data_IF_122087581327
#
_entry.id   IF_122087581327
#
_cell.length_a   1.000
_cell.length_b   1.000
_cell.length_c   1.000
_cell.angle_alpha   90.00
_cell.angle_beta   90.00
_cell.angle_gamma   90.00
#
_symmetry.space_group_name_H-M   'P 1'
#
loop_
_entity.id
_entity.type
_entity.pdbx_description
1 polymer ?
#
# COMPACT_ATOMS: atom_id res chain seq x y z
N UNK A 1 -34.33 19.65 26.25
CA UNK A 1 -32.90 19.20 25.98
C UNK A 1 -32.83 20.16 25.05
N UNK A 2 -31.49 21.30 24.70
CA UNK A 2 -31.27 22.00 23.85
C UNK A 2 -30.77 21.03 22.47
N UNK A 3 -31.39 21.52 21.40
CA UNK A 3 -31.45 20.67 20.03
C UNK A 3 -29.33 20.94 19.97
N UNK A 4 -28.90 19.52 19.81
CA UNK A 4 -27.34 19.48 19.63
C UNK A 4 -27.07 20.16 18.45
N UNK A 5 -26.26 21.46 18.45
CA UNK A 5 -26.22 22.64 17.15
C UNK A 5 -24.98 21.78 16.74
N UNK A 6 -24.86 21.16 15.93
CA UNK A 6 -24.01 20.48 15.19
C UNK A 6 -23.31 21.66 14.50
N UNK A 7 -21.86 21.28 14.50
CA UNK A 7 -21.12 22.84 13.92
C UNK A 7 -19.59 22.19 13.26
N UNK A 8 -19.12 22.56 12.49
CA UNK A 8 -17.64 22.53 11.53
C UNK A 8 -16.99 22.40 12.66
N UNK A 9 -16.02 21.21 13.14
CA UNK A 9 -14.73 21.31 14.49
C UNK A 9 -14.03 22.76 14.23
N UNK A 10 -13.83 23.56 15.01
CA UNK A 10 -13.39 24.72 15.09
C UNK A 10 -11.44 24.28 14.83
N UNK A 11 -11.24 23.16 15.35
CA UNK A 11 -9.67 22.76 15.26
C UNK A 11 -9.40 22.56 13.96
N UNK A 12 -10.58 22.12 12.23
CA UNK A 12 -10.62 21.82 11.02
C UNK A 12 -10.49 23.67 10.98
N UNK A 13 -11.39 24.35 11.09
CA UNK A 13 -10.90 25.73 10.79
C UNK A 13 -9.53 26.62 10.65
N UNK A 14 -9.29 25.92 12.37
CA UNK A 14 -7.64 26.76 12.17
C UNK A 14 -6.87 25.80 11.45
N UNK A 15 -6.89 24.73 11.03
CA UNK A 15 -6.30 24.31 10.86
C UNK A 15 -6.09 24.59 8.93
N UNK A 16 -7.17 24.23 8.11
CA UNK A 16 -7.42 24.98 6.93
C UNK A 16 -6.69 26.42 6.63
N UNK A 17 -6.67 27.56 7.75
CA UNK A 17 -6.08 28.37 7.40
C UNK A 17 -4.53 28.55 7.70
N UNK A 18 -4.02 27.30 8.42
CA UNK A 18 -2.56 27.45 8.57
C UNK A 18 -1.89 26.00 7.59
N UNK A 19 -2.89 25.53 6.79
CA UNK A 19 -2.07 24.42 5.60
C UNK A 19 -1.74 25.39 4.77
N UNK A 20 -0.47 25.02 3.76
CA UNK A 20 0.26 25.36 2.97
C UNK A 20 -0.43 25.29 1.71
N UNK A 21 -0.21 26.40 0.76
CA UNK A 21 -1.19 26.91 -0.73
C UNK A 21 -0.81 26.03 -1.49
N UNK A 22 0.77 26.21 -1.73
CA UNK A 22 1.88 26.06 -2.76
C UNK A 22 2.18 24.56 -2.87
N UNK A 23 1.67 23.25 -2.16
CA UNK A 23 1.80 22.31 -1.94
C UNK A 23 0.82 21.62 -1.82
N UNK A 24 0.65 19.94 -2.39
CA UNK A 24 -0.58 18.66 -1.83
C UNK A 24 -0.36 19.02 -0.30
N UNK A 25 -1.75 18.52 -0.24
CA UNK A 25 -1.85 18.52 1.49
C UNK A 25 -3.08 17.42 1.53
N UNK A 26 -2.82 16.48 2.12
CA UNK A 26 -3.99 15.16 2.31
C UNK A 26 -4.39 15.55 3.76
N UNK A 27 -6.09 15.38 3.43
CA UNK A 27 -6.37 15.60 4.91
C UNK A 27 -7.35 14.04 5.03
N UNK A 28 -6.73 13.28 6.24
CA UNK A 28 -7.49 12.42 6.71
C UNK A 28 -9.26 13.12 7.88
N UNK A 29 -10.18 12.38 7.07
CA UNK A 29 -11.51 13.56 7.77
C UNK A 29 -12.70 12.16 7.98
N UNK A 30 -12.88 12.53 9.61
CA UNK A 30 -14.33 11.65 9.60
C UNK A 30 -15.45 11.71 9.33
N UNK A 31 -16.32 10.87 8.57
CA UNK A 31 -17.27 11.24 7.91
C UNK A 31 -18.20 12.16 8.84
N UNK A 32 -19.71 12.61 8.46
CA UNK A 32 -20.36 13.49 8.71
C UNK A 32 -21.32 12.93 10.09
N UNK A 33 -22.05 13.51 10.55
CA UNK A 33 -23.02 13.17 11.55
C UNK A 33 -24.31 12.15 10.87
N UNK A 34 -24.47 11.17 11.52
CA UNK A 34 -25.15 10.07 11.67
C UNK A 34 -25.93 9.99 12.55
N UNK A 35 -27.40 9.20 12.88
CA UNK A 35 -27.81 8.80 13.85
C UNK A 35 -26.67 7.23 14.94
N UNK A 36 -27.22 7.12 15.70
CA UNK A 36 -27.11 5.77 16.70
C UNK A 36 -27.05 4.70 15.59
N UNK A 37 -25.53 3.83 15.84
CA UNK A 37 -25.63 2.69 15.59
C UNK A 37 -26.87 1.49 16.29
N UNK A 38 -27.03 0.39 15.15
CA UNK A 38 -27.74 -0.65 15.37
C UNK A 38 -26.80 -1.44 16.84
N UNK A 39 -27.41 -1.83 17.90
CA UNK A 39 -26.89 -2.45 19.02
C UNK A 39 -25.78 -4.13 17.45
N UNK A 40 -24.72 -4.43 17.88
CA UNK A 40 -24.36 -5.74 17.01
C UNK A 40 -23.98 -5.20 16.09
N UNK A 41 -24.21 -4.26 15.40
CA UNK A 41 -24.02 -3.97 13.79
C UNK A 41 -22.85 -2.92 13.60
N UNK A 42 -21.92 -3.23 12.57
CA UNK A 42 -21.07 -2.30 11.99
C UNK A 42 -21.21 -0.95 11.41
N UNK A 43 -22.78 -0.81 11.27
CA UNK A 43 -23.78 0.44 10.65
C UNK A 43 -23.94 0.68 9.02
N UNK A 44 -23.01 -0.59 8.19
CA UNK A 44 -22.48 -0.07 7.02
C UNK A 44 -23.39 0.52 6.36
N UNK A 45 -24.85 0.23 6.44
CA UNK A 45 -25.25 0.53 5.48
C UNK A 45 -26.72 2.55 6.24
N UNK A 46 -26.40 2.67 7.71
CA UNK A 46 -26.67 3.74 8.32
C UNK A 46 -26.17 4.91 7.51
N UNK A 47 -26.91 6.11 7.21
CA UNK A 47 -26.47 7.11 6.05
C UNK A 47 -26.04 8.61 7.13
N UNK A 48 -25.67 9.50 6.49
CA UNK A 48 -25.55 10.81 7.14
C UNK A 48 -27.24 11.08 7.50
N UNK A 49 -27.21 11.70 8.74
CA UNK A 49 -27.87 13.18 8.55
C UNK A 49 -28.41 14.05 7.66
N UNK A 50 -29.47 14.47 7.68
CA UNK A 50 -29.79 15.98 6.75
C UNK A 50 -28.89 17.12 7.74
N UNK A 51 -28.54 17.10 8.84
CA UNK A 51 -27.85 18.16 9.51
C UNK A 51 -26.40 17.55 9.33
N UNK A 52 -25.73 16.18 9.05
CA UNK A 52 -24.30 16.04 8.41
C UNK A 52 -24.76 15.97 7.36
N UNK A 53 -25.82 16.01 6.30
CA UNK A 53 -25.28 17.06 5.07
C UNK A 53 -25.14 18.06 5.17
N UNK A 54 -26.14 18.75 5.74
CA UNK A 54 -25.71 19.90 5.89
C UNK A 54 -24.42 21.15 6.40
N UNK A 55 -23.79 20.31 7.05
CA UNK A 55 -22.27 20.57 7.24
C UNK A 55 -21.29 19.72 6.30
N UNK A 56 -21.57 18.89 5.69
CA UNK A 56 -20.66 18.48 4.99
C UNK A 56 -20.67 19.72 3.77
N UNK A 57 -21.95 19.77 2.95
CA UNK A 57 -22.20 21.33 1.97
C UNK A 57 -20.97 22.50 2.66
N UNK A 58 -21.58 22.86 3.78
CA UNK A 58 -20.77 24.20 4.40
C UNK A 58 -19.69 23.84 4.10
N UNK A 59 -18.55 22.83 4.51
CA UNK A 59 -17.02 22.03 4.37
C UNK A 59 -16.95 22.37 3.40
N UNK A 60 -17.61 21.97 1.87
CA UNK A 60 -17.32 22.20 0.97
C UNK A 60 -17.34 23.44 0.34
N UNK A 61 -18.06 24.17 0.50
CA UNK A 61 -17.59 25.87 0.42
C UNK A 61 -16.57 26.62 0.79
N UNK A 62 -16.51 25.83 1.99
CA UNK A 62 -15.39 26.77 2.54
C UNK A 62 -14.16 25.94 1.65
N UNK A 63 -13.86 24.36 1.04
CA UNK A 63 -12.55 24.25 0.32
C UNK A 63 -12.45 24.83 -0.63
N UNK A 64 -13.80 25.14 -1.60
CA UNK A 64 -13.79 25.76 -3.01
C UNK A 64 -12.36 26.73 -3.23
N UNK A 65 -12.01 26.18 -4.26
CA UNK A 65 -11.08 26.27 -4.75
C UNK A 65 -9.97 26.01 -4.53
N UNK A 66 -9.73 25.72 -3.52
CA UNK A 66 -8.13 24.57 -2.89
C UNK A 66 -8.50 23.11 -2.96
N UNK A 67 -9.95 22.39 -3.29
CA UNK A 67 -10.48 21.32 -3.47
C UNK A 67 -9.44 20.37 -4.35
N UNK A 68 -9.08 19.66 -4.65
CA UNK A 68 -8.64 18.75 -5.98
C UNK A 68 -9.00 17.16 -6.04
N UNK A 69 -8.62 16.22 -5.10
CA UNK A 69 -9.70 15.12 -5.14
C UNK A 69 -10.07 15.19 -3.27
N UNK A 70 -11.17 13.73 -4.08
CA UNK A 70 -11.91 13.72 -3.13
C UNK A 70 -12.19 11.76 -3.15
N UNK A 71 -11.60 10.60 -2.29
CA UNK A 71 -11.62 9.70 -1.86
C UNK A 71 -12.29 9.30 -0.75
N UNK A 72 -13.03 8.06 -0.59
CA UNK A 72 -13.52 7.58 0.34
C UNK A 72 -13.61 6.70 0.47
N UNK A 73 -13.95 6.13 2.09
CA UNK A 73 -14.58 4.51 2.14
C UNK A 73 -15.61 4.06 1.81
N UNK A 74 -15.96 2.74 1.21
CA UNK A 74 -16.92 2.48 0.28
C UNK A 74 -18.11 2.47 1.32
N UNK A 75 -18.10 2.49 2.42
CA UNK A 75 -18.85 2.86 3.48
C UNK A 75 -19.82 4.21 3.29
N UNK A 76 -21.41 3.45 2.94
CA UNK A 76 -22.54 4.27 3.23
C UNK A 76 -21.97 6.12 3.41
N UNK A 77 -22.34 6.39 4.88
CA UNK A 77 -22.07 7.24 5.46
C UNK A 77 -20.50 8.19 4.81
N UNK A 78 -19.39 7.58 4.63
CA UNK A 78 -18.36 8.27 4.26
C UNK A 78 -18.76 8.62 3.24
N UNK A 79 -19.31 8.04 1.87
CA UNK A 79 -19.37 8.06 0.51
C UNK A 79 -20.60 9.47 0.37
N UNK A 80 -21.92 9.55 1.29
CA UNK A 80 -22.61 10.51 1.17
C UNK A 80 -21.98 11.92 1.85
N UNK A 81 -21.10 11.63 2.86
CA UNK A 81 -19.83 12.67 3.33
C UNK A 81 -19.71 13.14 2.59
N UNK A 82 -18.45 12.34 1.29
CA UNK A 82 -17.81 13.36 0.33
C UNK A 82 -18.88 13.42 -0.79
N UNK A 83 -19.75 13.04 -0.89
CA UNK A 83 -20.76 13.50 -2.49
C UNK A 83 -21.28 15.21 -1.66
N UNK A 84 -21.56 15.49 -0.84
CA UNK A 84 -22.15 16.72 -0.06
C UNK A 84 -20.68 17.30 -0.07
N UNK A 85 -19.34 17.09 -0.07
CA UNK A 85 -18.83 17.64 0.08
C UNK A 85 -18.29 18.86 -1.22
N UNK A 86 -18.52 17.86 -1.98
CA UNK A 86 -18.20 17.87 -3.77
C UNK A 86 -19.33 18.46 -3.91
N UNK A 87 -20.23 18.38 -4.10
CA UNK A 87 -21.63 19.53 -3.96
C UNK A 87 -21.56 20.67 -3.48
N UNK A 88 -21.08 20.98 -2.48
CA UNK A 88 -20.54 22.24 -1.33
C UNK A 88 -19.52 23.18 -2.43
N UNK A 89 -18.59 22.38 -2.87
CA UNK A 89 -17.47 22.85 -3.56
C UNK A 89 -18.09 23.06 -5.12
N UNK A 90 -19.06 22.98 -5.35
CA UNK A 90 -19.74 23.33 -6.72
C UNK A 90 -18.44 23.02 -8.00
N UNK A 91 -17.52 21.50 -7.51
CA UNK A 91 -16.88 21.73 -8.70
C UNK A 91 -16.77 19.96 -9.23
N UNK A 92 -16.38 19.66 -10.11
CA UNK A 92 -16.87 18.44 -11.22
C UNK A 92 -15.67 17.26 -10.21
N UNK A 93 -15.86 17.33 -9.16
CA UNK A 93 -15.04 16.47 -8.41
C UNK A 93 -15.17 14.53 -8.97
N UNK A 94 -14.24 14.00 -9.10
CA UNK A 94 -14.27 12.76 -9.37
C UNK A 94 -14.14 11.83 -7.62
N UNK A 95 -15.18 11.06 -7.18
CA UNK A 95 -14.91 11.05 -5.98
C UNK A 95 -14.76 9.40 -6.37
N UNK A 96 -13.47 9.01 -5.77
CA UNK A 96 -13.08 7.30 -5.41
C UNK A 96 -13.13 6.68 -4.29
N UNK A 97 -13.54 5.55 -4.63
CA UNK A 97 -13.74 4.88 -3.62
C UNK A 97 -12.08 4.04 -2.95
N UNK A 98 -12.10 3.80 -1.95
CA UNK A 98 -10.85 3.70 -1.45
C UNK A 98 -10.97 2.45 -0.35
N UNK A 99 -10.71 1.30 -0.31
CA UNK A 99 -10.28 0.11 0.55
C UNK A 99 -9.26 0.45 1.63
N UNK A 100 -8.81 1.65 1.28
CA UNK A 100 -7.52 1.75 2.31
C UNK A 100 -8.03 2.53 3.52
N UNK A 101 -9.35 2.83 3.49
CA UNK A 101 -10.11 3.70 4.29
C UNK A 101 -11.49 3.11 5.23
N UNK A 102 -10.97 2.07 5.03
CA UNK A 102 -12.16 0.67 5.46
C UNK A 102 -12.77 -0.06 4.32
N UNK A 103 -13.63 -1.35 4.38
CA UNK A 103 -13.32 -2.07 5.32
C UNK A 103 -13.70 -3.81 4.49
N UNK A 104 -12.59 -4.18 5.11
CA UNK A 104 -11.22 -4.08 5.55
C UNK A 104 -10.47 -3.16 4.79
N UNK A 105 -9.25 -2.50 5.70
CA UNK A 105 -8.77 -1.70 5.32
C UNK A 105 -7.45 -1.47 5.84
N UNK A 106 -6.35 -0.13 6.02
CA UNK A 106 -5.11 -0.15 6.55
C UNK A 106 -4.86 -0.42 7.86
N UNK A 107 -5.94 -0.57 8.76
CA UNK A 107 -5.97 -1.39 9.98
C UNK A 107 -6.66 -2.61 10.39
N UNK A 108 -7.55 -2.65 9.62
CA UNK A 108 -8.64 -4.22 9.17
C UNK A 108 -7.50 -5.18 8.60
N UNK A 109 -7.28 -6.15 8.81
CA UNK A 109 -6.90 -6.97 7.39
C UNK A 109 -8.04 -8.01 7.33
N UNK A 110 -8.05 -8.68 8.89
CA UNK A 110 -9.19 -9.40 8.65
C UNK A 110 -10.18 -9.34 9.48
N UNK A 111 -11.45 -8.89 8.68
CA UNK A 111 -13.00 -8.41 9.29
C UNK A 111 -13.65 -9.51 10.13
N UNK A 112 -13.16 -10.78 9.94
CA UNK A 112 -13.82 -11.77 10.68
C UNK A 112 -13.05 -11.77 12.00
N UNK A 113 -11.66 -11.70 12.02
CA UNK A 113 -10.85 -12.03 13.32
C UNK A 113 -10.71 -10.50 14.17
N UNK A 114 -10.77 -9.50 13.10
CA UNK A 114 -10.93 -8.34 14.18
C UNK A 114 -12.29 -7.85 14.61
N UNK A 115 -13.22 -8.46 14.37
CA UNK A 115 -14.76 -7.95 14.99
C UNK A 115 -14.85 -9.06 16.51
N UNK A 116 -14.26 -9.76 16.75
CA UNK A 116 -14.16 -10.56 18.17
C UNK A 116 -13.18 -9.52 18.67
N UNK A 117 -12.38 -8.80 18.69
CA UNK A 117 -11.92 -7.62 19.50
C UNK A 117 -12.89 -6.25 19.72
N UNK A 118 -13.85 -5.89 18.78
CA UNK A 118 -14.85 -5.30 19.11
C UNK A 118 -15.82 -5.79 20.10
N UNK A 119 -16.22 -7.20 20.19
CA UNK A 119 -17.17 -7.81 20.79
C UNK A 119 -16.67 -7.53 22.58
N UNK A 120 -15.23 -8.16 22.38
CA UNK A 120 -13.93 -8.04 23.83
C UNK A 120 -14.08 -7.21 24.24
N UNK A 121 -13.70 -5.53 23.58
CA UNK A 121 -13.16 -4.64 24.25
C UNK A 121 -14.18 -3.67 24.04
N UNK A 122 -15.54 -3.80 23.22
CA UNK A 122 -15.77 -2.36 22.73
C UNK A 122 -14.89 -1.79 21.39
N UNK A 123 -15.78 -0.71 21.40
CA UNK A 123 -15.29 0.26 20.47
C UNK A 123 -13.75 0.91 20.67
N UNK A 124 -14.24 1.53 22.32
CA UNK A 124 -13.02 2.44 23.03
C UNK A 124 -12.06 1.97 22.81
N UNK A 125 -12.08 0.32 23.79
CA UNK A 125 -10.38 -0.93 23.80
C UNK A 125 -10.00 -0.72 22.55
N UNK A 126 -10.69 -1.12 21.60
CA UNK A 126 -9.79 -1.56 20.31
C UNK A 126 -9.22 0.02 19.99
N UNK A 127 -9.95 1.03 20.07
CA UNK A 127 -8.87 2.20 19.11
C UNK A 127 -7.64 3.10 20.07
N UNK A 128 -8.23 2.29 21.95
CA UNK A 128 -7.34 2.98 22.57
C UNK A 128 -6.05 1.33 22.15
N UNK A 129 -6.28 0.64 21.98
CA UNK A 129 -4.83 -0.57 21.28
C UNK A 129 -4.39 0.42 20.45
N UNK A 130 -5.05 0.57 19.24
CA UNK A 130 -4.50 1.24 18.69
C UNK A 130 -3.92 2.50 18.61
N UNK A 131 -4.19 3.25 19.27
CA UNK A 131 -2.96 4.40 19.81
C UNK A 131 -1.88 4.48 20.64
N UNK A 132 -1.91 3.03 21.69
CA UNK A 132 -1.51 2.99 22.45
C UNK A 132 -0.21 1.85 22.69
N UNK A 133 -0.64 0.37 22.06
CA UNK A 133 0.26 -0.69 21.96
C UNK A 133 0.89 -0.69 20.81
N UNK A 134 2.30 -1.06 20.51
CA UNK A 134 3.13 -2.01 19.29
C UNK A 134 2.26 -2.94 18.65
N UNK A 135 1.66 -4.04 19.20
CA UNK A 135 1.30 -5.11 19.12
C UNK A 135 0.14 -4.98 18.37
N UNK A 136 0.24 -5.66 17.16
CA UNK A 136 -1.53 -6.01 16.39
C UNK A 136 -2.36 -6.94 17.40
N UNK A 137 -3.45 -6.40 17.14
CA UNK A 137 -4.78 -7.05 17.69
C UNK A 137 -5.12 -8.37 16.46
N UNK A 138 -5.70 -8.99 16.96
CA UNK A 138 -5.94 -10.14 15.82
C UNK A 138 -6.76 -9.92 14.72
N UNK A 139 -6.27 -10.21 13.45
CA UNK A 139 -7.11 -9.81 12.51
C UNK A 139 -6.89 -8.30 12.01
N UNK A 140 -5.86 -7.49 12.88
CA UNK A 140 -5.73 -5.85 12.52
C UNK A 140 -4.18 -5.81 12.09
N UNK A 141 -3.90 -5.13 11.54
CA UNK A 141 -2.27 -4.51 11.69
C UNK A 141 -1.70 -3.66 12.24
N UNK A 142 -0.19 -3.65 12.33
CA UNK A 142 0.23 -2.88 13.41
C UNK A 142 0.01 -1.71 13.27
N UNK A 143 -0.14 -1.25 14.87
CA UNK A 143 -0.78 0.43 14.37
C UNK A 143 0.61 1.51 13.60
N UNK A 144 1.46 1.56 13.74
CA UNK A 144 2.97 2.43 13.27
C UNK A 144 2.67 2.36 12.16
N UNK A 145 3.09 1.04 11.47
CA UNK A 145 3.29 0.28 10.28
C UNK A 145 1.96 0.92 9.05
N UNK A 146 0.50 0.96 9.82
CA UNK A 146 -0.52 1.01 9.15
C UNK A 146 -0.80 2.74 8.54
N UNK A 147 -0.34 3.11 10.01
CA UNK A 147 -0.63 4.55 9.78
C UNK A 147 0.48 5.37 8.66
N UNK A 148 1.89 4.67 9.00
CA UNK A 148 2.28 5.14 8.05
C UNK A 148 2.20 4.95 6.51
N UNK A 149 1.79 3.42 6.42
CA UNK A 149 1.49 3.29 5.25
C UNK A 149 0.44 4.23 4.45
N UNK A 150 -0.95 4.38 5.35
CA UNK A 150 -1.82 4.79 5.03
C UNK A 150 -1.84 6.52 4.30
N UNK A 151 -1.04 7.24 5.15
CA UNK A 151 -0.27 8.47 4.84
C UNK A 151 0.57 8.84 3.07
N UNK A 152 1.60 7.61 3.78
CA UNK A 152 2.21 7.64 2.40
C UNK A 152 1.43 7.21 0.72
N UNK A 153 0.22 6.09 1.44
CA UNK A 153 -0.83 5.98 0.06
C UNK A 153 -1.68 7.43 -0.12
N UNK A 154 -1.91 8.15 0.51
CA UNK A 154 -2.70 9.22 0.53
C UNK A 154 -1.66 10.08 -0.22
N UNK A 155 -0.41 10.51 0.17
CA UNK A 155 0.68 11.22 -0.75
C UNK A 155 0.67 11.23 -1.95
N UNK A 156 1.46 9.72 -2.14
CA UNK A 156 1.05 9.37 -3.33
C UNK A 156 -0.29 9.53 -4.45
N UNK A 157 -1.15 9.66 -4.03
CA UNK A 157 -2.19 9.65 -4.59
C UNK A 157 -2.79 11.04 -4.80
N UNK A 158 -1.85 12.35 -4.10
CA UNK A 158 -2.14 13.88 -4.07
C UNK A 158 -1.53 13.85 -5.60
N UNK A 159 -0.08 13.00 -5.84
CA UNK A 159 0.56 13.04 -7.02
C UNK A 159 1.52 14.30 -6.74
N UNK A 160 1.70 15.03 -5.66
CA UNK A 160 2.09 16.08 -6.01
C UNK A 160 1.46 17.30 -6.44
N UNK A 161 0.26 17.47 -6.72
CA UNK A 161 -0.37 18.38 -7.30
C UNK A 161 -0.57 19.94 -5.89
N UNK A 162 -0.85 21.00 -5.95
CA UNK A 162 -0.86 21.84 -5.10
C UNK A 162 -2.13 21.55 -5.18
N UNK A 163 -2.88 21.64 -3.46
CA UNK A 163 -4.83 21.85 -2.96
C UNK A 163 -4.45 21.06 -1.76
N UNK A 164 -5.84 20.57 -2.10
CA UNK A 164 -6.30 19.97 -0.78
C UNK A 164 -7.05 18.73 -1.42
N UNK A 165 -6.66 17.50 -0.87
CA UNK A 165 -7.11 15.94 -0.84
C UNK A 165 -7.40 15.40 0.45
N UNK A 166 -8.91 15.22 0.03
CA UNK A 166 -9.40 14.47 0.82
C UNK A 166 -9.54 13.10 0.97
N UNK A 167 -9.58 12.77 1.95
CA UNK A 167 -9.91 10.94 2.11
C UNK A 167 -10.91 10.85 3.28
N UNK A 168 -12.25 10.79 3.33
CA UNK A 168 -12.81 10.14 4.11
C UNK A 168 -13.60 9.13 4.69
N UNK A 169 -13.42 8.69 5.78
CA UNK A 169 -13.40 7.57 6.69
C UNK A 169 -14.19 7.79 8.08
N UNK A 170 -13.82 6.71 8.85
CA UNK A 170 -13.97 6.89 10.69
C UNK A 170 -13.02 7.69 11.66
N UNK A 171 -13.74 7.35 12.63
CA UNK A 171 -13.06 7.83 13.75
C UNK A 171 -11.66 7.51 14.16
N UNK A 172 -11.75 5.93 13.97
CA UNK A 172 -10.51 4.89 14.38
C UNK A 172 -10.04 5.14 13.58
N UNK A 173 -9.95 5.30 12.29
CA UNK A 173 -8.39 5.88 11.39
C UNK A 173 -7.77 7.27 11.69
N UNK A 174 -8.87 8.54 11.44
CA UNK A 174 -8.03 9.85 12.11
C UNK A 174 -7.48 9.44 13.13
N UNK A 175 -8.19 8.86 14.50
CA UNK A 175 -7.35 8.69 15.77
C UNK A 175 -6.11 7.90 15.85
N UNK A 176 -6.20 6.59 15.15
CA UNK A 176 -4.93 6.07 15.04
C UNK A 176 -3.60 6.61 14.24
N UNK A 177 -4.14 7.17 12.97
CA UNK A 177 -2.99 7.95 11.86
C UNK A 177 -2.31 9.03 12.62
N UNK A 178 -3.68 9.57 13.26
CA UNK A 178 -2.89 11.01 13.88
C UNK A 178 -2.04 10.66 15.25
N UNK A 179 -2.80 9.42 16.09
CA UNK A 179 -2.06 9.15 17.13
C UNK A 179 -0.64 9.14 17.00
N UNK A 180 -0.36 7.82 16.02
CA UNK A 180 1.20 7.33 15.54
C UNK A 180 1.96 8.50 15.05
N UNK A 181 1.48 9.03 14.03
CA UNK A 181 2.22 10.08 13.23
C UNK A 181 3.08 11.36 14.46
N UNK A 182 1.81 11.38 15.05
CA UNK A 182 2.50 12.91 16.22
C UNK A 182 3.62 12.16 17.10
N UNK A 183 3.44 10.34 17.57
CA UNK A 183 4.71 10.31 18.19
C UNK A 183 4.14 10.33 19.94
N UNK A 184 2.55 10.42 19.81
CA UNK A 184 1.71 10.06 21.13
C UNK A 184 0.65 9.61 21.21
N UNK A 185 0.00 9.22 22.18
CA UNK A 185 -1.50 8.54 22.40
C UNK A 185 -2.33 9.77 21.96
N UNK A 186 -3.34 9.97 21.66
CA UNK A 186 -5.08 10.68 21.71
C UNK A 186 -5.62 9.94 22.96
N UNK A 187 -5.92 11.02 24.28
CA UNK A 187 -7.19 10.33 24.67
C UNK A 187 -8.66 10.56 24.36
N UNK A 188 -9.64 10.10 24.98
CA UNK A 188 -10.91 9.84 24.40
C UNK A 188 -11.43 11.34 24.29
N UNK A 189 -10.96 12.57 24.76
CA UNK A 189 -11.42 13.93 24.51
C UNK A 189 -10.85 14.01 23.15
N UNK A 190 -9.62 13.63 22.86
CA UNK A 190 -9.09 13.92 21.75
C UNK A 190 -9.31 13.52 20.49
N UNK A 191 -10.51 12.60 20.68
CA UNK A 191 -10.96 12.13 19.12
C UNK A 191 -11.96 12.76 18.34
N UNK A 192 -11.86 12.22 17.60
CA UNK A 192 -12.32 13.61 16.05
C UNK A 192 -13.89 13.90 16.24
N UNK A 193 -14.24 14.87 16.44
CA UNK A 193 -15.86 15.39 15.67
C UNK A 193 -15.98 14.80 14.71
N UNK A 194 -17.36 14.77 14.41
CA UNK A 194 -17.65 14.73 13.06
C UNK A 194 -17.22 15.58 11.89
N UNK A 195 -16.91 15.18 10.74
CA UNK A 195 -15.67 16.38 9.83
C UNK A 195 -14.64 16.44 10.62
N UNK A 196 -13.94 16.27 11.70
CA UNK A 196 -12.48 16.47 11.93
C UNK A 196 -11.65 15.56 11.27
N UNK A 197 -10.21 16.69 10.98
CA UNK A 197 -9.80 15.99 10.37
C UNK A 197 -7.85 15.91 10.70
N UNK A 198 -7.34 14.81 10.41
CA UNK A 198 -5.20 14.76 10.48
C UNK A 198 -5.30 15.42 8.72
N UNK A 199 -4.13 16.51 9.12
CA UNK A 199 -3.66 16.76 7.56
C UNK A 199 -2.44 16.57 7.66
N UNK A 200 -1.96 16.06 6.69
CA UNK A 200 -0.58 15.99 6.17
C UNK A 200 0.23 16.12 5.08
N UNK A 201 1.56 16.69 5.13
CA UNK A 201 1.87 17.13 3.83
C UNK A 201 3.78 16.76 3.57
N UNK A 202 4.33 16.46 2.27
CA UNK A 202 5.83 17.01 2.22
C UNK A 202 6.24 17.88 2.93
N UNK A 203 7.37 18.25 3.72
CA UNK A 203 8.44 19.22 3.95
C UNK A 203 9.79 19.20 3.61
N UNK A 204 10.81 20.06 3.70
CA UNK A 204 11.89 19.87 3.80
C UNK A 204 12.50 18.81 4.80
N UNK A 205 11.74 18.29 5.82
CA UNK A 205 12.52 17.49 7.07
C UNK A 205 11.72 15.97 7.18
N UNK A 206 10.69 16.28 6.44
CA UNK A 206 9.99 14.69 6.65
C UNK A 206 8.26 15.41 5.85
N UNK A 207 7.53 14.70 6.77
CA UNK A 207 6.20 14.63 6.52
C UNK A 207 5.72 15.30 7.37
N UNK A 208 5.18 16.50 7.53
CA UNK A 208 4.31 17.61 8.40
C UNK A 208 3.05 16.74 8.92
N UNK A 209 2.55 17.17 10.07
CA UNK A 209 1.71 16.30 10.69
C UNK A 209 0.89 17.24 11.50
N UNK A 210 -0.07 17.32 11.38
CA UNK A 210 -1.18 18.50 12.24
C UNK A 210 -2.64 17.90 12.26
N UNK A 211 -2.92 17.92 13.80
CA UNK A 211 -4.15 17.22 14.52
C UNK A 211 -4.39 17.86 15.90
N UNK A 212 -5.45 18.90 15.27
CA UNK A 212 -5.89 20.07 16.56
C UNK A 212 -4.78 21.39 16.18
N UNK A 213 -4.68 21.49 17.77
CA UNK A 213 -3.30 22.17 17.98
C UNK A 213 -2.27 21.69 18.31
N UNK A 214 -1.75 19.81 18.10
CA UNK A 214 -0.77 19.17 18.12
C UNK A 214 -0.19 19.43 16.53
N UNK A 215 1.41 19.50 16.40
CA UNK A 215 2.23 19.22 15.10
C UNK A 215 3.40 18.37 15.22
N UNK A 216 3.67 17.61 14.30
CA UNK A 216 5.31 16.62 14.49
C UNK A 216 5.45 16.97 12.76
N UNK A 217 6.73 16.94 13.26
CA UNK A 217 7.28 16.29 11.58
C UNK A 217 8.03 14.76 12.02
N UNK A 218 7.19 14.10 11.09
CA UNK A 218 8.12 12.51 10.93
C UNK A 218 9.12 12.72 9.71
N UNK A 219 10.12 11.71 10.43
CA UNK A 219 11.35 11.77 9.28
C UNK A 219 10.73 11.08 7.97
N UNK A 220 11.03 11.33 6.76
CA UNK A 220 11.08 10.47 5.39
C UNK A 220 11.96 9.76 5.63
N UNK A 221 11.69 8.16 5.01
CA UNK A 221 10.77 7.86 4.15
C UNK A 221 9.50 7.65 5.47
N UNK A 222 8.40 7.94 4.90
CA UNK A 222 7.17 7.01 5.87
C UNK A 222 7.56 5.62 6.02
N UNK A 223 7.54 4.91 4.84
CA UNK A 223 7.81 3.30 5.05
C UNK A 223 9.50 2.70 4.05
N UNK A 224 9.96 2.01 4.13
CA UNK A 224 11.16 1.53 4.07
C UNK A 224 11.03 0.15 3.63
N UNK A 225 12.81 -0.45 3.81
CA UNK A 225 12.80 -1.46 3.46
C UNK A 225 12.82 -2.46 5.31
N UNK A 226 12.41 -1.68 5.81
CA UNK A 226 12.62 -2.41 7.43
C UNK A 226 11.81 -3.43 7.31
N UNK A 227 12.02 -4.48 8.69
CA UNK A 227 11.38 -5.79 8.51
C UNK A 227 10.04 -5.37 8.78
N UNK A 228 9.47 -4.51 9.44
CA UNK A 228 8.25 -4.46 10.17
C UNK A 228 7.72 -3.98 9.18
N UNK A 229 8.11 -3.44 7.96
CA UNK A 229 7.23 -2.50 7.19
C UNK A 229 6.99 -3.51 5.86
N UNK A 230 7.95 -4.54 5.47
CA UNK A 230 8.03 -5.32 4.95
C UNK A 230 6.89 -6.80 5.33
N UNK A 231 6.77 -7.21 6.20
CA UNK A 231 5.74 -7.78 7.20
C UNK A 231 4.50 -7.46 6.80
N UNK A 232 4.43 -6.15 7.41
CA UNK A 232 2.76 -5.51 7.28
C UNK A 232 2.19 -5.27 5.67
N UNK A 233 3.34 -4.78 5.06
CA UNK A 233 2.44 -5.10 3.78
C UNK A 233 2.89 -6.56 3.00
N UNK A 234 2.98 -7.43 3.35
CA UNK A 234 2.54 -8.92 2.87
C UNK A 234 1.88 -9.09 3.40
N UNK A 235 1.37 -8.68 4.64
CA UNK A 235 0.25 -9.43 5.80
C UNK A 235 -1.15 -8.64 5.10
N UNK A 236 -1.05 -7.37 4.73
CA UNK A 236 -1.76 -6.52 3.70
C UNK A 236 -2.55 -7.58 2.33
N UNK A 237 -1.10 -7.18 1.28
CA UNK A 237 -1.59 -7.96 0.14
C UNK A 237 -1.91 -9.41 0.39
N UNK A 238 -1.55 -10.35 1.46
CA UNK A 238 -2.42 -11.21 1.40
C UNK A 238 -3.47 -11.68 1.75
N UNK A 239 -3.73 -10.67 3.33
CA UNK A 239 -5.21 -10.61 2.91
C UNK A 239 -6.33 -9.58 2.05
N UNK A 240 -5.71 -9.10 1.69
CA UNK A 240 -6.34 -8.61 -0.29
C UNK A 240 -6.70 -9.43 -0.86
N UNK A 241 -5.75 -10.78 -1.09
CA UNK A 241 -5.76 -11.79 -2.12
C UNK A 241 -6.07 -13.42 -1.62
N UNK A 242 -5.14 -14.12 -1.02
CA UNK A 242 -5.14 -14.95 -0.50
C UNK A 242 -5.97 -15.27 0.58
N UNK A 243 -5.43 -14.48 1.42
CA UNK A 243 -6.02 -14.91 2.70
C UNK A 243 -5.21 -15.17 3.90
N UNK A 244 -5.09 -15.45 4.81
CA UNK A 244 -5.05 -15.86 5.81
C UNK A 244 -5.11 -17.66 6.53
N UNK A 245 -6.17 -17.60 5.75
CA UNK A 245 -6.92 -18.84 6.25
C UNK A 245 -6.85 -20.16 5.17
N UNK A 246 -5.69 -19.98 4.00
CA UNK A 246 -5.62 -20.76 2.59
C UNK A 246 -4.63 -22.33 3.58
N UNK A 247 -4.27 -21.99 4.64
CA UNK A 247 -3.76 -23.29 5.17
C UNK A 247 -1.76 -23.85 4.79
N UNK A 248 -1.54 -23.10 3.88
CA UNK A 248 -0.49 -23.33 2.80
C UNK A 248 0.42 -22.41 3.50
N UNK A 249 1.68 -23.26 3.60
CA UNK A 249 3.02 -22.30 3.52
C UNK A 249 3.58 -21.85 2.50
N UNK A 250 4.22 -20.53 1.60
CA UNK A 250 4.32 -20.36 0.57
C UNK A 250 5.59 -18.92 1.17
N UNK A 251 6.07 -18.35 0.08
CA UNK A 251 6.94 -17.02 -0.02
C UNK A 251 6.34 -16.37 -0.82
N UNK A 252 6.00 -14.66 -0.18
CA UNK A 252 5.67 -13.65 -1.08
C UNK A 252 7.24 -13.22 -1.43
N UNK A 253 7.73 -13.29 -2.57
CA UNK A 253 9.26 -12.58 -2.82
C UNK A 253 9.17 -11.82 -4.17
N UNK A 254 10.36 -10.29 -3.96
CA UNK A 254 9.92 -9.82 -5.41
C UNK A 254 9.63 -8.53 -5.47
N UNK A 255 9.64 -8.42 -6.82
CA UNK A 255 9.27 -6.76 -7.03
C UNK A 255 8.30 -5.84 -6.44
N UNK A 256 6.83 -6.98 -5.97
CA UNK A 256 5.93 -6.20 -5.39
C UNK A 256 7.04 -5.19 -3.96
N UNK A 257 7.56 -5.20 -3.24
CA UNK A 257 8.20 -4.93 -2.27
C UNK A 257 8.72 -3.14 -2.92
N UNK A 258 8.58 -3.28 -3.72
CA UNK A 258 9.09 -1.44 -3.77
C UNK A 258 8.01 -0.77 -3.73
N UNK A 259 6.52 -1.40 -4.20
CA UNK A 259 5.34 -0.44 -3.51
C UNK A 259 5.38 -0.01 -2.17
N UNK A 260 6.43 -0.21 -1.46
CA UNK A 260 7.07 0.43 -0.22
C UNK A 260 7.13 1.58 -0.23
N UNK A 261 8.66 1.59 -1.19
CA UNK A 261 8.98 2.90 -2.10
C UNK A 261 8.01 3.64 -3.00
N UNK A 262 7.59 3.59 -3.57
CA UNK A 262 6.82 4.43 -4.49
C UNK A 262 5.40 4.64 -3.64
N UNK A 263 4.70 4.01 -3.07
CA UNK A 263 3.31 4.45 -2.41
C UNK A 263 2.43 3.66 -3.14
N UNK A 264 2.51 2.97 -4.12
CA UNK A 264 1.13 3.14 -5.25
C UNK A 264 1.01 1.25 -4.59
N UNK A 265 0.19 0.79 -5.42
CA UNK A 265 -0.52 -0.61 -4.75
C UNK A 265 0.77 -1.43 -6.15
N UNK A 266 0.82 -3.09 -5.51
CA UNK A 266 1.90 -3.80 -5.86
C UNK A 266 0.67 -4.28 -7.31
N UNK A 267 0.84 -4.18 -8.94
CA UNK A 267 0.61 -4.77 -9.83
C UNK A 267 0.37 -6.47 -9.63
N UNK A 268 1.51 -6.91 -9.48
CA UNK A 268 1.87 -8.33 -9.72
C UNK A 268 2.03 -8.79 -8.41
N UNK A 269 1.99 -9.71 -7.66
CA UNK A 269 2.39 -10.35 -6.50
C UNK A 269 2.85 -12.15 -7.08
N UNK A 270 4.14 -12.54 -6.45
CA UNK A 270 4.79 -13.27 -6.72
C UNK A 270 4.56 -14.68 -5.81
N UNK A 271 3.95 -15.39 -5.97
CA UNK A 271 3.40 -16.63 -4.47
C UNK A 271 4.51 -17.48 -4.88
N UNK A 272 5.11 -18.32 -4.08
CA UNK A 272 5.77 -19.55 -4.44
C UNK A 272 5.45 -20.24 -3.12
N UNK A 273 5.02 -21.56 -3.80
CA UNK A 273 4.75 -22.32 -3.00
C UNK A 273 5.95 -23.47 -2.38
N UNK A 274 6.31 -24.46 -0.97
CA UNK A 274 7.38 -25.06 -1.60
C UNK A 274 7.23 -26.33 -2.13
N UNK A 275 5.97 -26.60 -1.94
CA UNK A 275 5.72 -28.39 -2.66
C UNK A 275 4.12 -28.29 -3.20
N UNK A 276 3.94 -28.74 -3.99
CA UNK A 276 2.48 -29.38 -4.47
C UNK A 276 1.34 -28.98 -4.19
N UNK A 277 1.64 -29.57 -3.09
CA UNK A 277 0.21 -29.61 -1.99
C UNK A 277 0.25 -27.96 -1.50
N UNK A 278 0.94 -27.31 -0.94
CA UNK A 278 0.83 -25.93 -0.47
C UNK A 278 -0.01 -25.07 -1.87
N UNK A 279 1.12 -25.60 -3.15
CA UNK A 279 0.45 -24.46 -4.15
C UNK A 279 -0.61 -24.71 -4.63
N UNK A 280 -1.47 -26.18 -4.79
CA UNK A 280 -2.64 -26.49 -4.70
C UNK A 280 -3.84 -25.47 -3.51
N UNK A 281 -3.39 -25.72 -2.53
CA UNK A 281 -4.13 -24.82 -1.36
C UNK A 281 -3.72 -23.19 -1.15
N UNK A 282 -2.65 -22.55 -2.06
CA UNK A 282 -3.00 -21.23 -2.59
C UNK A 282 -3.60 -20.72 -3.96
N UNK A 283 -4.08 -22.12 -4.84
CA UNK A 283 -4.82 -21.74 -5.51
C UNK A 283 -6.30 -21.98 -5.77
N UNK A 284 -6.68 -23.21 -4.69
CA UNK A 284 -8.02 -22.98 -4.15
C UNK A 284 -8.15 -21.75 -3.29
N UNK A 285 -7.18 -21.33 -2.46
CA UNK A 285 -7.60 -20.25 -1.77
C UNK A 285 -8.25 -19.28 -2.49
N UNK A 286 -7.20 -18.76 -3.54
CA UNK A 286 -7.54 -17.49 -4.31
C UNK A 286 -9.06 -18.03 -5.65
N UNK A 287 -9.06 -19.23 -5.82
CA UNK A 287 -10.27 -19.70 -5.85
C UNK A 287 -11.84 -19.28 -5.79
N UNK A 288 -11.60 -19.39 -4.25
CA UNK A 288 -12.70 -19.49 -3.16
C UNK A 288 -12.92 -17.80 -3.07
N UNK A 289 -12.16 -17.00 -3.01
CA UNK A 289 -12.16 -15.39 -2.82
C UNK A 289 -12.74 -15.16 -4.14
N UNK A 290 -12.79 -16.17 -5.27
CA UNK A 290 -13.44 -15.70 -6.87
C UNK A 290 -12.52 -14.89 -7.44
N UNK A 291 -10.45 -15.36 -7.13
CA UNK A 291 -9.79 -14.81 -8.27
C UNK A 291 -10.27 -15.54 -9.37
N UNK A 292 -9.73 -14.59 -11.00
CA UNK A 292 -9.98 -15.31 -12.34
C UNK A 292 -8.87 -14.98 -12.47
N UNK A 293 -8.66 -16.46 -13.64
CA UNK A 293 -7.72 -16.40 -14.60
C UNK A 293 -7.24 -15.38 -15.37
N UNK A 294 -5.78 -14.88 -15.41
CA UNK A 294 -5.12 -14.18 -15.65
C UNK A 294 -3.99 -14.17 -17.08
N UNK A 295 -4.78 -14.70 -18.28
CA UNK A 295 -3.95 -15.00 -19.01
C UNK A 295 -2.94 -16.17 -18.75
N UNK A 296 -2.62 -16.28 -20.04
CA UNK A 296 -1.53 -17.57 -20.64
C UNK A 296 0.29 -17.35 -19.91
N UNK A 297 0.58 -17.77 -18.78
CA UNK A 297 2.01 -18.13 -18.41
C UNK A 297 2.70 -19.13 -18.87
N UNK A 298 3.69 -19.10 -19.16
CA UNK A 298 4.71 -20.42 -19.14
C UNK A 298 4.96 -20.95 -17.98
N UNK A 299 5.14 -20.17 -17.33
CA UNK A 299 6.01 -20.94 -15.63
C UNK A 299 5.34 -20.63 -14.55
N UNK A 300 3.66 -20.35 -14.34
CA UNK A 300 3.01 -20.26 -13.46
C UNK A 300 1.38 -20.18 -14.48
N UNK A 301 0.57 -20.02 -12.60
CA UNK A 301 -0.81 -20.34 -12.76
C UNK A 301 -0.94 -18.78 -12.62
N UNK A 302 -1.63 -17.60 -13.38
CA UNK A 302 -2.14 -16.75 -12.88
C UNK A 302 -3.34 -15.99 -12.66
N UNK A 303 -3.11 -15.05 -11.58
CA UNK A 303 -5.23 -14.97 -11.35
C UNK A 303 -5.16 -13.91 -10.64
N UNK A 304 -6.27 -12.69 -11.46
CA UNK A 304 -6.64 -11.70 -10.48
C UNK A 304 -7.76 -11.66 -9.84
N UNK A 305 -7.11 -10.85 -8.87
CA UNK A 305 -7.92 -11.01 -7.51
C UNK A 305 -7.92 -9.40 -6.88
N UNK A 306 -8.89 -8.54 -6.54
CA UNK A 306 -8.69 -7.47 -6.11
C UNK A 306 -8.12 -6.42 -6.70
N UNK A 307 -7.39 -6.44 -7.60
CA UNK A 307 -7.20 -5.73 -8.93
C UNK A 307 -5.88 -6.04 -9.04
N UNK A 308 -5.16 -7.45 -8.63
CA UNK A 308 -3.49 -7.63 -8.22
C UNK A 308 -3.79 -8.67 -8.97
N UNK A 309 -2.16 -9.32 -9.73
CA UNK A 309 -2.26 -10.15 -10.83
C UNK A 309 -1.55 -11.38 -9.50
N UNK A 310 -2.07 -12.38 -9.09
CA UNK A 310 -1.18 -13.12 -8.32
C UNK A 310 -0.14 -14.39 -9.04
N UNK A 311 0.77 -14.20 -9.60
CA UNK A 311 1.37 -15.59 -10.37
C UNK A 311 1.66 -16.40 -8.73
N UNK A 312 1.27 -17.87 -9.96
CA UNK A 312 1.76 -18.94 -8.54
C UNK A 312 2.99 -19.88 -9.80
N UNK A 313 3.92 -19.97 -9.50
CA UNK A 313 5.05 -20.64 -10.14
C UNK A 313 4.87 -21.87 -10.08
N UNK A 314 5.04 -22.83 -11.44
CA UNK A 314 5.03 -24.08 -11.51
C UNK A 314 6.13 -24.45 -10.30
N UNK A 315 7.20 -24.24 -10.11
CA UNK A 315 8.47 -24.80 -9.67
C UNK A 315 8.04 -24.57 -8.15
N UNK A 316 8.43 -25.44 -7.45
CA UNK A 316 7.89 -26.02 -6.16
C UNK A 316 9.21 -26.51 -5.34
N UNK A 317 10.33 -26.38 -5.75
CA UNK A 317 11.66 -26.60 -5.37
C UNK A 317 12.57 -25.64 -3.94
N UNK A 318 11.66 -24.88 -3.92
CA UNK A 318 12.62 -23.69 -3.09
C UNK A 318 12.26 -24.09 -1.48
N UNK A 319 12.72 -25.10 -0.16
CA UNK A 319 12.60 -25.28 0.70
C UNK A 319 12.65 -23.81 1.55
N UNK A 320 12.86 -23.27 1.26
CA UNK A 320 13.16 -21.48 2.06
C UNK A 320 13.21 -20.47 1.56
N UNK A 321 13.06 -19.46 2.05
CA UNK A 321 12.49 -18.29 1.42
C UNK A 321 14.10 -17.64 1.55
N UNK A 322 15.32 -17.92 2.14
CA UNK A 322 17.00 -17.67 1.23
C UNK A 322 17.11 -18.33 0.25
N UNK A 323 16.59 -19.23 -0.29
CA UNK A 323 16.61 -20.26 -1.52
C UNK A 323 16.03 -19.49 -2.58
N UNK A 324 14.47 -19.16 -2.04
CA UNK A 324 13.88 -18.50 -3.15
C UNK A 324 14.55 -17.20 -3.38
N UNK A 325 14.89 -16.18 -2.33
CA UNK A 325 15.76 -14.84 -2.92
C UNK A 325 16.63 -15.21 -3.46
N UNK A 326 17.49 -16.50 -3.11
CA UNK A 326 18.77 -16.74 -3.69
C UNK A 326 18.56 -16.72 -5.52
N UNK A 327 17.63 -16.88 -6.10
CA UNK A 327 16.66 -16.75 -7.26
C UNK A 327 17.04 -15.68 -7.87
N UNK A 328 16.59 -14.41 -7.24
CA UNK A 328 16.48 -12.90 -7.68
C UNK A 328 18.04 -12.42 -8.68
N UNK A 329 18.40 -11.73 -9.53
CA UNK A 329 19.59 -10.86 -9.56
C UNK A 329 19.56 -9.94 -9.84
N UNK A 330 18.29 -9.08 -9.30
CA UNK A 330 18.41 -7.66 -8.89
C UNK A 330 17.91 -7.51 -6.88
N UNK A 331 18.67 -6.48 -6.30
CA UNK A 331 18.70 -6.76 -5.62
C UNK A 331 17.57 -5.94 -4.65
N UNK A 332 16.97 -5.07 -5.02
CA UNK A 332 15.26 -4.36 -4.95
C UNK A 332 14.20 -5.64 -4.58
N UNK A 333 14.63 -6.78 -5.73
CA UNK A 333 13.35 -8.13 -6.06
C UNK A 333 14.23 -8.96 -4.60
N UNK A 334 15.04 -9.11 -4.09
CA UNK A 334 15.66 -9.79 -2.93
C UNK A 334 14.93 -9.44 -1.93
N UNK A 335 13.78 -9.22 -1.54
CA UNK A 335 12.89 -8.84 -0.31
C UNK A 335 12.06 -9.91 0.14
N UNK A 336 11.28 -9.85 0.39
CA UNK A 336 10.31 -11.34 0.63
C UNK A 336 9.50 -11.75 2.27
N UNK A 337 9.34 -12.35 2.34
CA UNK A 337 8.42 -12.91 3.37
C UNK A 337 8.05 -14.65 3.49
N UNK A 338 8.28 -15.60 4.43
CA UNK A 338 7.49 -16.61 4.42
C UNK A 338 6.69 -16.73 4.77
N UNK A 339 4.94 -17.35 4.60
CA UNK A 339 4.11 -17.50 5.57
C UNK A 339 4.28 -18.74 5.92
N UNK A 340 3.79 -19.37 7.21
CA UNK A 340 3.75 -20.61 7.36
C UNK A 340 1.99 -20.62 8.32
N UNK A 341 1.83 -22.22 7.96
CA UNK A 341 0.25 -22.45 8.85
C UNK A 341 0.58 -21.62 10.15
N UNK A 342 -1.07 -21.17 10.94
CA UNK A 342 -1.65 -20.59 12.12
C UNK A 342 -0.26 -19.10 12.50
N UNK A 343 -0.60 -18.74 11.14
CA UNK A 343 -0.47 -17.05 10.82
C UNK A 343 1.32 -17.04 11.43
N UNK A 344 1.96 -17.59 11.19
CA UNK A 344 3.89 -17.77 11.24
C UNK A 344 4.43 -16.94 9.81
N UNK A 345 5.16 -15.66 10.63
CA UNK A 345 5.66 -15.13 9.42
C UNK A 345 7.51 -15.51 9.74
N UNK A 346 8.08 -14.81 8.80
CA UNK A 346 9.68 -14.72 8.63
C UNK A 346 9.59 -13.73 7.37
N UNK A 347 10.88 -12.87 8.08
CA UNK A 347 10.99 -11.64 7.05
C UNK A 347 12.15 -11.80 6.50
N UNK A 348 13.02 -11.68 5.33
CA UNK A 348 14.44 -11.40 4.57
C UNK A 348 14.58 -10.40 3.90
N UNK A 349 15.25 -9.50 3.87
CA UNK A 349 16.00 -8.43 3.26
C UNK A 349 17.01 -8.47 2.65
N UNK A 350 17.65 -8.33 1.83
CA UNK A 350 19.18 -8.90 1.35
C UNK A 350 19.87 -7.38 1.52
N UNK A 351 20.80 -7.85 2.01
CA UNK A 351 21.99 -6.45 2.15
C UNK A 351 21.65 -5.54 0.73
N UNK A 352 22.04 -6.41 -0.66
CA UNK A 352 21.73 -5.65 -1.62
C UNK A 352 20.87 -4.23 -2.10
N UNK A 353 19.39 -4.77 -1.31
CA UNK A 353 18.55 -4.25 -1.33
C UNK A 353 18.52 -2.65 -0.18
N UNK A 354 19.17 -2.55 0.65
CA UNK A 354 19.27 -1.96 1.62
C UNK A 354 20.63 -0.96 1.08
N UNK A 355 21.23 -1.28 0.48
CA UNK A 355 22.25 -0.56 -0.39
C UNK A 355 21.45 -0.07 -1.50
N UNK A 356 20.76 -0.36 -2.57
CA UNK A 356 20.22 0.05 -3.46
C UNK A 356 19.20 0.94 -2.99
N UNK A 357 18.50 1.16 -1.78
CA UNK A 357 17.77 2.15 -1.52
C UNK A 357 18.94 3.28 -0.71
N UNK A 358 19.80 3.42 -0.04
CA UNK A 358 20.78 4.05 0.78
C UNK A 358 21.27 5.07 -0.89
N UNK A 359 21.91 4.36 -1.43
CA UNK A 359 22.67 4.94 -2.55
C UNK A 359 21.72 5.69 -4.07
N UNK A 360 20.03 4.79 -3.51
CA UNK A 360 19.37 5.80 -4.55
C UNK A 360 19.87 4.70 -6.01
N UNK A 361 20.33 3.53 -5.98
CA UNK A 361 20.98 3.35 -6.98
C UNK A 361 20.32 1.80 -7.58
N UNK A 362 20.01 0.94 -8.46
CA UNK A 362 19.39 -0.34 -8.63
C UNK A 362 20.54 -1.38 -9.18
N UNK A 363 21.25 -2.13 -7.83
CA UNK A 363 21.89 -2.87 -7.70
C UNK A 363 22.14 -4.14 -7.89
N UNK A 364 22.85 -5.45 -8.74
CA UNK A 364 22.39 -6.14 -9.39
C UNK A 364 23.00 -7.26 -7.86
N UNK A 365 22.08 -8.69 -8.12
CA UNK A 365 23.11 -9.66 -6.95
C UNK A 365 23.72 -10.37 -7.99
N UNK A 366 25.60 -10.40 -8.30
CA UNK A 366 26.56 -10.96 -8.28
C UNK A 366 26.90 -12.25 -7.95
N UNK A 367 27.34 -13.68 -8.90
CA UNK A 367 27.00 -13.85 -10.33
C UNK A 367 25.62 -13.86 -10.54
N UNK A 368 25.19 -13.29 -11.61
CA UNK A 368 23.85 -13.29 -11.89
C UNK A 368 23.20 -15.23 -12.25
N UNK A 369 22.20 -15.25 -11.17
CA UNK A 369 21.78 -16.76 -11.29
C UNK A 369 21.07 -16.94 -12.26
N UNK A 370 20.17 -16.25 -12.43
CA UNK A 370 19.44 -15.89 -14.52
C UNK A 370 20.26 -15.33 -15.03
N UNK A 371 21.07 -15.85 -15.38
CA UNK A 371 21.98 -15.02 -16.75
C UNK A 371 21.14 -15.66 -18.07
N UNK A 372 20.43 -16.70 -17.98
CA UNK A 372 19.83 -17.31 -18.89
C UNK A 372 18.43 -16.60 -19.29
N UNK A 373 18.20 -14.82 -18.61
CA UNK A 373 17.55 -13.74 -18.32
C UNK A 373 17.98 -12.39 -18.58
N UNK A 374 19.31 -12.37 -18.31
CA UNK A 374 20.01 -11.81 -18.69
C UNK A 374 19.52 -10.13 -19.21
N UNK A 375 19.00 -10.65 -20.59
CA UNK A 375 18.28 -9.39 -20.94
C UNK A 375 16.82 -8.41 -20.33
N UNK A 376 16.23 -9.75 -20.00
CA UNK A 376 15.00 -9.60 -19.16
C UNK A 376 15.00 -8.46 -17.69
N UNK A 377 16.83 -9.32 -17.26
CA UNK A 377 16.91 -8.48 -15.97
C UNK A 377 17.59 -6.94 -16.11
N UNK A 378 18.31 -6.78 -17.44
CA UNK A 378 18.57 -5.36 -17.37
C UNK A 378 17.31 -4.26 -17.53
N UNK A 379 16.20 -4.98 -18.71
CA UNK A 379 15.24 -4.55 -18.45
C UNK A 379 14.58 -4.02 -17.32
N UNK A 380 14.22 -4.52 -15.73
CA UNK A 380 14.08 -4.43 -15.29
C UNK A 380 14.64 -3.64 -14.39
N UNK A 381 15.80 -3.60 -14.69
CA UNK A 381 16.64 -3.00 -13.68
C UNK A 381 16.46 -1.53 -14.29
N UNK A 382 16.62 -1.03 -15.38
CA UNK A 382 16.33 0.34 -16.43
C UNK A 382 14.77 0.81 -16.07
N UNK A 383 13.86 -0.19 -15.76
CA UNK A 383 12.64 0.03 -15.71
C UNK A 383 12.33 0.45 -13.91
N UNK A 384 13.24 -0.42 -13.43
CA UNK A 384 12.78 0.05 -11.66
C UNK A 384 13.54 1.37 -11.02
N UNK A 385 14.69 1.94 -12.30
CA UNK A 385 15.55 3.01 -12.29
C UNK A 385 14.29 4.23 -12.46
N UNK A 386 13.61 4.03 -13.64
CA UNK A 386 12.57 4.60 -13.92
C UNK A 386 11.45 5.07 -12.84
N UNK A 387 11.14 4.22 -12.43
CA UNK A 387 9.79 4.01 -11.66
C UNK A 387 9.97 4.24 -10.12
N UNK A 388 12.05 4.43 -9.61
CA UNK A 388 11.78 4.57 -8.37
C UNK A 388 12.49 6.10 -8.40
N UNK A 389 13.10 6.78 -9.45
CA UNK A 389 13.63 7.87 -9.69
C UNK A 389 15.24 7.67 -9.00
N UNK A 390 15.73 6.30 -9.32
CA UNK A 390 16.49 6.01 -9.07
C UNK A 390 18.17 5.40 -10.34
N UNK A 391 19.15 5.85 -9.84
CA UNK A 391 20.49 5.67 -11.53
C UNK A 391 20.77 3.98 -11.39
N UNK A 392 21.09 3.89 -12.35
CA UNK A 392 21.47 2.56 -12.66
C UNK A 392 23.18 2.43 -13.06
N UNK A 393 24.08 1.79 -12.37
CA UNK A 393 25.25 2.24 -12.14
C UNK A 393 25.90 1.59 -13.11
N UNK A 394 26.76 2.44 -14.32
CA UNK A 394 27.10 1.57 -15.78
C UNK A 394 27.71 0.06 -15.23
N UNK A 395 28.48 -0.13 -14.30
CA UNK A 395 28.53 -1.37 -13.86
C UNK A 395 28.29 -2.50 -13.49
N UNK A 396 27.25 -2.17 -13.13
CA UNK A 396 25.62 -2.49 -13.46
C UNK A 396 25.39 -3.36 -14.42
N UNK A 397 24.91 -2.00 -15.45
CA UNK A 397 24.65 -2.68 -17.03
C UNK A 397 25.74 -3.60 -17.92
N UNK A 398 27.38 -3.16 -17.37
CA UNK A 398 28.34 -3.78 -18.16
C UNK A 398 28.35 -4.98 -17.13
N UNK A 399 27.81 -5.88 -16.32
CA UNK A 399 27.54 -7.25 -15.62
C UNK A 399 26.51 -7.81 -16.62
N UNK A 400 25.72 -7.29 -17.31
CA UNK A 400 24.49 -7.80 -17.83
C UNK A 400 25.26 -8.06 -19.51
N UNK A 401 25.71 -7.41 -20.14
CA UNK A 401 26.39 -7.08 -20.84
C UNK A 401 27.30 -8.23 -20.86
N UNK A 402 28.55 -8.45 -19.88
CA UNK A 402 29.40 -9.43 -19.89
C UNK A 402 29.10 -10.71 -20.53
N UNK A 403 27.64 -11.11 -19.18
CA UNK A 403 27.13 -12.03 -19.16
C UNK A 403 26.88 -12.74 -20.47
N UNK A 404 26.05 -11.80 -21.34
CA UNK A 404 25.19 -12.10 -22.28
C UNK A 404 26.40 -12.32 -23.67
N UNK A 405 27.67 -11.44 -23.85
CA UNK A 405 28.22 -11.01 -24.66
C UNK A 405 29.91 -12.64 -24.76
N UNK A 406 29.80 -13.37 -23.42
CA UNK A 406 30.59 -14.20 -23.06
C UNK A 406 29.23 -15.73 -23.86
N UNK A 407 28.44 -15.66 -24.05
CA UNK A 407 28.16 -16.86 -24.97
C UNK A 407 28.07 -17.31 -26.59
N UNK A 408 28.47 -18.12 -26.86
CA UNK A 408 28.55 -18.36 -28.18
C UNK A 408 27.46 -17.56 -29.04
N UNK A 409 26.97 -17.58 -30.43
CA UNK A 409 26.11 -17.26 -31.06
C UNK A 409 24.71 -18.06 -31.30
N UNK A 410 24.92 -19.20 -30.97
CA UNK A 410 23.62 -20.25 -30.86
C UNK A 410 22.61 -20.02 -29.63
N UNK A 411 23.62 -19.75 -28.50
CA UNK A 411 22.92 -19.23 -26.69
C UNK A 411 22.30 -17.99 -26.91
N UNK A 412 23.37 -17.26 -27.30
CA UNK A 412 22.86 -15.57 -27.70
C UNK A 412 21.34 -15.47 -28.12
N UNK A 413 21.36 -16.36 -29.45
CA UNK A 413 20.23 -16.26 -30.30
C UNK A 413 18.59 -16.75 -29.60
N UNK A 414 19.21 -17.84 -28.41
CA UNK A 414 18.51 -17.92 -28.07
C UNK A 414 18.19 -17.01 -26.23
N UNK A 415 18.82 -16.68 -25.64
CA UNK A 415 18.67 -15.22 -24.72
C UNK A 415 18.02 -14.42 -25.38
N UNK A 416 17.95 -13.75 -26.88
CA UNK A 416 17.44 -13.05 -27.67
C UNK A 416 15.95 -13.60 -27.31
N UNK A 417 15.79 -14.94 -28.24
CA UNK A 417 14.06 -15.59 -28.07
C UNK A 417 13.34 -14.86 -27.12
N UNK A 418 14.25 -15.59 -25.80
CA UNK A 418 13.57 -15.65 -24.83
C UNK A 418 12.76 -14.33 -24.02
N UNK A 419 14.14 -13.56 -24.45
CA UNK A 419 14.18 -11.95 -24.14
C UNK A 419 12.48 -11.69 -24.56
N UNK A 420 12.34 -12.04 -26.40
CA UNK A 420 10.96 -11.67 -26.78
C UNK A 420 9.84 -11.69 -26.30
N UNK A 421 9.95 -13.32 -25.55
CA UNK A 421 9.15 -14.09 -25.17
C UNK A 421 8.01 -13.59 -23.78
N UNK A 422 9.31 -12.82 -23.16
CA UNK A 422 8.97 -12.72 -21.76
C UNK A 422 9.51 -11.36 -21.14
N UNK A 423 10.13 -10.49 -21.62
CA UNK A 423 10.05 -8.98 -21.67
C UNK A 423 9.16 -8.45 -22.06
N UNK A 424 8.54 -6.98 -21.41
CA UNK A 424 7.61 -6.28 -21.87
C UNK A 424 7.59 -5.18 -23.37
N UNK A 425 9.00 -5.57 -23.95
CA UNK A 425 9.56 -4.87 -25.09
C UNK A 425 9.25 -3.02 -24.15
N UNK A 426 11.23 -3.04 -24.52
CA UNK A 426 10.96 -1.06 -24.13
C UNK A 426 12.49 -1.44 -23.53
N UNK A 427 13.09 -0.01 -22.75
CA UNK A 427 14.28 0.39 -22.67
C UNK A 427 15.35 0.02 -23.27
N UNK A 428 14.96 0.29 -24.61
CA UNK A 428 16.15 -0.02 -25.82
C UNK A 428 17.26 -1.07 -25.93
N UNK A 429 16.39 -2.31 -25.19
CA UNK A 429 16.92 -3.55 -25.23
C UNK A 429 17.57 -4.25 -26.62
N UNK A 430 16.77 -4.07 -27.56
CA UNK A 430 16.65 -4.64 -28.75
C UNK A 430 17.32 -3.98 -29.79
N UNK A 431 17.03 -2.55 -29.60
CA UNK A 431 17.90 -1.58 -30.18
C UNK A 431 19.56 -1.44 -30.17
N UNK A 432 19.97 -1.76 -28.57
CA UNK A 432 21.72 -2.21 -27.48
C UNK A 432 21.63 -3.11 -28.45
N UNK A 433 20.95 -4.60 -28.49
CA UNK A 433 21.37 -5.42 -29.36
C UNK A 433 21.84 -5.44 -31.01
N UNK A 434 20.69 -4.45 -31.80
CA UNK A 434 21.44 -4.59 -32.69
C UNK A 434 22.59 -3.47 -33.13
N UNK A 435 22.91 -2.17 -32.00
CA UNK A 435 23.77 -1.61 -32.30
C UNK A 435 25.18 -2.06 -31.68
N UNK A 436 24.93 -3.50 -31.00
CA UNK A 436 26.47 -4.33 -30.19
C UNK A 436 26.39 -5.68 -31.71
N UNK A 437 25.72 -5.74 -32.59
CA UNK A 437 25.49 -7.18 -33.22
C UNK A 437 24.86 -6.56 -35.09
N UNK A 438 25.39 -5.99 -35.37
CA UNK A 438 24.47 -5.82 -36.58
C UNK A 438 24.70 -6.95 -37.60
#
# INVERSE_FOLDING_TARGET
>A
MSALQWQIPPSLLQQLQRTPKDRAVVMLVRHSVREALPPGDVGNAVPITDAGRGLALELGRLLRGRLRTLETSPVLRCVQTAQAIAEGAGEDLTIRENRLLGEPGAFVLDGGRAWANWERLGHEGVVQALVSETSALPGMARPDEAARFLVRSMLTAAADQPGLHLFVTHDLLVTATAARLLGRPLGLDEWPWFLEAACFWSASDGVEVRYRDHQATHPDPLCGLAEADVLEFARREIAATVGFSSGARFFLAGGAFKSLLTGRPPKDLDLWAPSEDDRALLIAALQSRGARPAGHRPFADAFEVGGRVVEVPHATDAGSLPETLARFDIGLSAVGVEHRPNDGWSVMVHTMAHESVLRREVLLLKPLVNWKYALTTLERTRRYAQELSFSVPPAEEAEVWRVFEAQDAQLRAGLIERYRRTGLGGFGIMEDIACRYP
#
